data_IF_415579808956
#
_entry.id   IF_415579808956
#
_cell.length_a   1.000
_cell.length_b   1.000
_cell.length_c   1.000
_cell.angle_alpha   90.00
_cell.angle_beta   90.00
_cell.angle_gamma   90.00
#
_symmetry.space_group_name_H-M   'P 1'
#
loop_
_entity.id
_entity.type
_entity.pdbx_description
1 polymer ?
#
# COMPACT_ATOMS: atom_id res chain seq x y z
N UNK A 1 -63.38 20.45 -2.93
CA UNK A 1 -63.12 19.25 -2.77
C UNK A 1 -61.20 19.39 -2.20
N UNK A 2 -61.42 18.36 -1.22
CA UNK A 2 -59.87 18.43 -0.52
C UNK A 2 -58.66 18.07 -1.62
N UNK A 3 -57.69 18.74 -1.38
CA UNK A 3 -56.74 18.26 -2.43
C UNK A 3 -55.95 16.80 -2.89
N UNK A 4 -56.29 15.86 -1.62
CA UNK A 4 -55.86 14.77 -1.48
C UNK A 4 -56.67 13.93 -2.04
N UNK A 5 -58.07 14.00 -2.29
CA UNK A 5 -59.31 13.73 -3.32
C UNK A 5 -58.94 13.76 -4.97
N UNK A 6 -58.67 14.94 -4.87
CA UNK A 6 -58.54 14.82 -6.32
C UNK A 6 -56.98 14.02 -6.56
N UNK A 7 -55.79 14.02 -5.83
CA UNK A 7 -54.76 12.97 -5.92
C UNK A 7 -55.00 11.70 -5.73
N UNK A 8 -55.73 11.32 -4.96
CA UNK A 8 -56.55 9.46 -5.18
C UNK A 8 -56.88 9.32 -6.21
N UNK A 9 -57.93 10.14 -7.20
CA UNK A 9 -58.91 10.27 -8.28
C UNK A 9 -57.86 9.60 -9.16
N UNK A 10 -57.03 10.75 -9.15
CA UNK A 10 -55.98 10.73 -10.41
C UNK A 10 -55.18 9.34 -10.20
N UNK A 11 -54.34 9.16 -9.56
CA UNK A 11 -53.54 7.58 -8.71
C UNK A 11 -54.42 6.77 -9.28
N UNK A 12 -56.12 6.68 -8.84
CA UNK A 12 -56.72 5.26 -9.26
C UNK A 12 -56.64 5.65 -10.83
N UNK A 13 -57.31 6.42 -11.65
CA UNK A 13 -57.68 6.67 -12.37
C UNK A 13 -56.29 6.42 -13.83
N UNK A 14 -55.48 6.31 -13.17
CA UNK A 14 -54.17 6.55 -14.29
C UNK A 14 -53.35 5.03 -13.40
N UNK A 15 -53.70 4.44 -12.75
CA UNK A 15 -52.99 3.54 -12.27
C UNK A 15 -52.13 2.29 -13.35
N UNK A 16 -52.46 2.05 -14.46
CA UNK A 16 -51.72 1.63 -15.44
C UNK A 16 -50.76 2.03 -16.03
N UNK A 17 -50.68 3.56 -15.99
CA UNK A 17 -49.98 4.45 -16.53
C UNK A 17 -48.55 5.08 -15.60
N UNK A 18 -49.04 4.96 -14.35
CA UNK A 18 -48.00 5.38 -13.35
C UNK A 18 -47.11 4.05 -13.06
N UNK A 19 -47.70 2.97 -13.29
CA UNK A 19 -47.24 1.72 -13.29
C UNK A 19 -45.87 1.45 -14.63
N UNK A 20 -46.44 1.63 -15.63
CA UNK A 20 -45.37 1.19 -17.08
C UNK A 20 -44.10 2.65 -16.94
N UNK A 21 -45.10 3.74 -16.16
CA UNK A 21 -43.79 4.97 -15.67
C UNK A 21 -42.71 4.21 -15.03
N UNK A 22 -43.39 3.87 -13.65
CA UNK A 22 -42.46 3.23 -12.18
C UNK A 22 -41.70 2.12 -13.03
N UNK A 23 -42.11 0.99 -13.53
CA UNK A 23 -41.20 0.01 -14.62
C UNK A 23 -40.10 0.03 -15.70
N UNK A 24 -40.55 1.17 -15.92
CA UNK A 24 -39.54 1.86 -17.10
C UNK A 24 -38.31 2.16 -16.54
N UNK A 25 -38.57 3.18 -15.63
CA UNK A 25 -37.94 4.06 -14.59
C UNK A 25 -37.06 2.91 -13.95
N UNK A 26 -37.59 1.61 -13.22
CA UNK A 26 -36.83 0.93 -12.53
C UNK A 26 -36.08 0.25 -13.56
N UNK A 27 -36.45 -0.47 -15.04
CA UNK A 27 -35.48 -0.74 -15.72
C UNK A 27 -34.68 0.47 -16.95
N UNK A 28 -34.51 1.22 -16.35
CA UNK A 28 -33.74 2.28 -16.84
C UNK A 28 -32.31 2.77 -15.72
N UNK A 29 -33.23 2.91 -14.48
CA UNK A 29 -32.22 3.01 -13.69
C UNK A 29 -31.19 1.67 -13.16
N UNK A 30 -31.81 0.49 -13.29
CA UNK A 30 -31.35 -1.09 -13.66
C UNK A 30 -30.32 -1.17 -14.89
N UNK A 31 -30.51 -0.18 -16.11
CA UNK A 31 -29.36 -0.36 -16.78
C UNK A 31 -28.30 0.30 -16.59
N UNK A 32 -28.41 1.17 -15.35
CA UNK A 32 -27.36 1.97 -15.19
C UNK A 32 -26.52 1.84 -13.63
N UNK A 33 -26.79 0.60 -13.18
CA UNK A 33 -25.99 0.39 -12.04
C UNK A 33 -24.64 -0.24 -12.85
N UNK A 34 -24.36 -1.09 -13.53
CA UNK A 34 -23.28 -1.16 -14.34
C UNK A 34 -22.15 -0.24 -14.16
N UNK A 35 -22.84 1.04 -14.43
CA UNK A 35 -21.85 2.47 -14.18
C UNK A 35 -21.29 2.82 -13.14
N UNK A 36 -21.76 2.36 -11.77
CA UNK A 36 -21.61 2.76 -10.61
C UNK A 36 -20.13 2.59 -10.50
N UNK A 37 -19.25 3.04 -9.83
CA UNK A 37 -17.71 3.70 -9.58
C UNK A 37 -17.77 3.58 -7.54
N UNK A 38 -17.59 3.13 -7.33
CA UNK A 38 -17.14 3.03 -5.91
C UNK A 38 -16.24 3.71 -6.24
N UNK A 39 -15.71 4.83 -5.40
CA UNK A 39 -14.85 5.44 -5.41
C UNK A 39 -14.76 5.49 -3.59
N UNK A 40 -13.35 4.63 -3.09
CA UNK A 40 -13.22 4.77 -1.77
C UNK A 40 -12.22 6.20 -1.32
N UNK A 41 -12.14 7.10 -2.28
CA UNK A 41 -11.74 8.28 -1.74
C UNK A 41 -12.27 8.67 -0.45
N UNK A 42 -12.05 9.60 0.25
CA UNK A 42 -12.32 10.31 1.52
C UNK A 42 -13.44 11.27 1.21
N UNK A 43 -14.61 11.26 2.00
CA UNK A 43 -15.31 12.45 1.22
C UNK A 43 -14.93 13.74 1.52
N UNK A 44 -14.65 14.89 0.71
CA UNK A 44 -14.36 15.83 0.98
C UNK A 44 -15.67 16.64 1.92
N UNK A 45 -14.97 16.41 3.07
CA UNK A 45 -16.29 17.15 3.50
C UNK A 45 -16.36 18.53 3.86
N UNK A 46 -15.56 19.36 2.94
CA UNK A 46 -15.21 21.17 2.77
C UNK A 46 -15.75 21.31 1.37
N UNK A 47 -16.18 22.35 1.23
CA UNK A 47 -16.11 22.41 -0.68
C UNK A 47 -14.95 22.65 -1.54
N UNK A 48 -14.91 22.27 -2.53
CA UNK A 48 -13.60 22.29 -3.66
C UNK A 48 -12.82 23.45 -3.42
N UNK A 49 -13.84 24.81 -3.28
CA UNK A 49 -12.78 26.29 -3.28
C UNK A 49 -12.74 26.69 -1.64
N UNK A 50 -12.55 25.65 -0.87
CA UNK A 50 -12.73 25.88 0.58
C UNK A 50 -10.42 26.40 0.81
N UNK A 51 -10.55 27.05 1.43
CA UNK A 51 -8.83 28.00 1.39
C UNK A 51 -8.16 26.20 2.24
N UNK A 52 -9.03 25.69 2.95
CA UNK A 52 -8.12 24.29 3.23
C UNK A 52 -7.88 23.00 2.71
N UNK A 53 -8.85 22.68 1.55
CA UNK A 53 -8.74 21.97 0.47
C UNK A 53 -7.46 22.34 -0.83
N UNK A 54 -7.73 24.08 -0.70
CA UNK A 54 -6.68 24.08 -1.41
C UNK A 54 -5.23 23.93 -1.21
N UNK A 55 -5.18 24.45 0.19
CA UNK A 55 -3.98 24.02 0.63
C UNK A 55 -3.46 22.51 1.20
N UNK A 56 -4.58 22.13 1.22
CA UNK A 56 -4.38 20.16 0.94
C UNK A 56 -3.78 19.73 -0.49
N UNK A 57 -4.53 20.12 -1.20
CA UNK A 57 -4.32 19.56 -2.53
C UNK A 57 -2.76 20.15 -3.22
N UNK A 58 -2.32 21.44 -2.61
CA UNK A 58 -0.92 21.63 -2.91
C UNK A 58 0.13 21.10 -1.80
N UNK A 59 -0.33 20.52 -1.18
CA UNK A 59 0.54 19.71 -0.09
C UNK A 59 0.54 18.42 -1.20
N UNK A 60 -0.68 17.95 -1.32
CA UNK A 60 -0.34 16.02 -2.01
C UNK A 60 0.42 16.81 -3.69
N UNK A 61 0.33 17.78 -4.13
CA UNK A 61 1.17 18.03 -4.85
C UNK A 61 2.62 18.20 -5.25
N UNK A 62 2.89 18.42 -3.40
CA UNK A 62 4.79 18.85 -3.31
C UNK A 62 5.01 17.04 -2.65
N UNK A 63 4.25 16.18 -2.08
CA UNK A 63 4.45 15.21 -1.32
C UNK A 63 3.84 13.87 -1.44
N UNK A 64 2.67 14.13 -2.72
CA UNK A 64 2.27 12.86 -2.81
C UNK A 64 0.93 12.33 -2.11
N UNK A 65 0.04 11.49 -2.67
CA UNK A 65 -1.06 11.40 -1.48
C UNK A 65 -0.46 10.46 -1.07
N UNK A 66 -0.96 10.27 0.93
CA UNK A 66 -0.83 9.69 1.74
C UNK A 66 -1.45 8.25 1.43
N UNK A 67 -0.93 7.06 2.18
CA UNK A 67 -1.76 5.88 2.50
C UNK A 67 -1.39 4.88 1.59
N UNK A 68 -0.40 4.99 0.59
CA UNK A 68 0.28 4.06 -0.27
C UNK A 68 1.44 3.25 -0.17
N UNK A 69 1.81 3.20 1.11
CA UNK A 69 3.01 2.87 1.86
C UNK A 69 2.12 0.97 2.46
N UNK A 70 2.48 -0.20 2.25
CA UNK A 70 2.72 -1.14 2.69
C UNK A 70 3.65 -1.72 3.41
N UNK A 71 3.80 -1.80 4.71
CA UNK A 71 5.16 -2.27 5.70
C UNK A 71 5.20 -3.55 6.02
N UNK A 72 6.11 -4.33 5.83
CA UNK A 72 5.90 -5.89 6.06
C UNK A 72 7.19 -5.57 7.19
N UNK A 73 7.09 -6.83 8.45
CA UNK A 73 8.41 -6.98 9.33
C UNK A 73 8.23 -7.78 9.91
N UNK A 74 9.60 -8.81 10.29
CA UNK A 74 10.18 -9.37 10.76
C UNK A 74 10.35 -9.60 11.94
N UNK A 75 10.11 -9.69 13.35
CA UNK A 75 10.91 -9.69 14.69
C UNK A 75 11.28 -10.92 15.04
N UNK A 76 11.79 -11.46 14.25
CA UNK A 76 12.63 -12.93 14.63
C UNK A 76 13.88 -12.50 14.65
N UNK A 77 14.77 -13.16 15.16
CA UNK A 77 16.47 -12.87 15.54
C UNK A 77 16.55 -14.11 14.18
N UNK A 78 15.72 -15.28 13.96
CA UNK A 78 16.07 -16.03 12.98
C UNK A 78 16.16 -15.44 11.37
N UNK A 79 15.69 -14.56 11.41
CA UNK A 79 15.84 -13.67 10.35
C UNK A 79 17.35 -13.59 9.72
N UNK A 80 18.11 -12.99 10.74
CA UNK A 80 19.90 -13.02 10.59
C UNK A 80 20.30 -14.20 10.03
N UNK A 81 19.69 -15.18 9.60
CA UNK A 81 20.88 -16.22 9.52
C UNK A 81 20.71 -16.32 7.69
N UNK A 82 21.71 -16.92 7.16
CA UNK A 82 21.76 -16.44 5.37
C UNK A 82 20.64 -17.17 5.11
N UNK A 83 19.96 -18.44 5.33
CA UNK A 83 19.00 -18.61 4.51
C UNK A 83 18.17 -17.57 4.63
N UNK A 84 17.46 -16.90 5.83
CA UNK A 84 16.42 -16.50 5.66
C UNK A 84 16.85 -15.02 5.32
N UNK A 85 17.64 -14.45 5.42
CA UNK A 85 18.30 -13.71 4.84
C UNK A 85 18.01 -13.16 4.13
N UNK A 86 18.50 -14.10 2.72
CA UNK A 86 18.79 -14.29 1.61
C UNK A 86 17.20 -14.44 0.72
N UNK A 87 16.32 -14.89 1.58
CA UNK A 87 14.93 -15.18 1.43
C UNK A 87 13.77 -14.01 1.20
N UNK A 88 14.28 -13.45 2.34
CA UNK A 88 13.97 -11.89 3.13
C UNK A 88 13.95 -11.10 2.16
N UNK A 89 15.15 -11.17 1.44
CA UNK A 89 15.76 -10.14 0.56
C UNK A 89 15.34 -10.38 -1.06
N UNK A 90 15.07 -11.87 -1.47
CA UNK A 90 14.27 -12.21 -2.71
C UNK A 90 12.83 -11.67 -2.70
N UNK A 91 12.28 -12.22 -1.21
CA UNK A 91 10.65 -12.05 -1.03
C UNK A 91 10.78 -10.23 -1.51
N UNK A 92 11.22 -9.62 -1.06
CA UNK A 92 11.29 -8.11 -0.91
C UNK A 92 11.21 -7.71 -2.23
N UNK A 93 12.07 -8.45 -3.28
CA UNK A 93 12.31 -7.75 -4.63
C UNK A 93 11.33 -8.18 -5.25
N UNK A 94 10.56 -9.39 -5.22
CA UNK A 94 9.56 -9.95 -5.76
C UNK A 94 8.37 -9.13 -6.04
N UNK A 95 8.02 -8.00 -5.16
CA UNK A 95 7.14 -7.10 -5.28
C UNK A 95 7.25 -5.90 -6.38
N UNK A 96 8.47 -6.00 -6.31
CA UNK A 96 8.94 -4.40 -7.96
C UNK A 96 8.73 -5.23 -8.81
N UNK A 97 8.37 -6.30 -9.22
CA UNK A 97 7.74 -7.20 -10.66
C UNK A 97 6.34 -6.62 -10.94
N UNK A 98 5.28 -6.67 -9.51
CA UNK A 98 3.78 -6.32 -10.19
C UNK A 98 3.75 -4.82 -10.47
N UNK A 99 2.67 -4.55 -11.58
CA UNK A 99 2.61 -3.42 -11.69
C UNK A 99 1.53 -2.42 -10.80
N UNK A 100 1.26 -3.05 -10.22
CA UNK A 100 0.48 -2.45 -8.86
C UNK A 100 1.27 -1.61 -7.88
N UNK A 101 2.92 -2.09 -8.34
CA UNK A 101 4.00 -1.38 -7.20
C UNK A 101 4.70 -0.64 -7.87
N UNK A 102 4.86 0.69 -7.87
CA UNK A 102 5.58 1.43 -8.08
C UNK A 102 7.06 1.48 -7.59
N UNK A 103 7.48 0.98 -6.63
CA UNK A 103 8.71 0.77 -5.73
C UNK A 103 8.44 0.16 -4.57
N UNK A 104 10.01 -0.68 -4.17
CA UNK A 104 10.36 -1.35 -3.06
C UNK A 104 11.50 -1.05 -2.43
N UNK A 105 11.42 -0.43 -1.23
CA UNK A 105 12.82 -0.46 -0.05
C UNK A 105 12.79 -1.58 0.81
N UNK A 106 13.67 -2.41 0.89
CA UNK A 106 14.33 -3.46 1.63
C UNK A 106 15.47 -2.99 2.22
N UNK A 107 16.16 -4.03 3.17
CA UNK A 107 17.40 -3.66 3.93
C UNK A 107 18.97 -3.58 2.65
N UNK A 108 17.72 -4.92 1.21
CA UNK A 108 18.96 -5.17 0.29
C UNK A 108 19.17 -3.90 -0.83
N UNK A 109 18.59 -2.89 -0.44
CA UNK A 109 18.59 -1.42 -1.00
C UNK A 109 19.09 -0.72 -0.72
N UNK A 110 19.64 -0.22 0.85
CA UNK A 110 20.14 0.37 1.35
C UNK A 110 21.73 0.57 0.88
N UNK A 111 22.10 1.82 0.10
CA UNK A 111 23.93 2.17 -0.10
C UNK A 111 24.06 2.91 1.11
N UNK A 112 25.36 2.67 1.24
CA UNK A 112 26.10 3.69 2.42
C UNK A 112 26.79 4.99 1.63
N UNK A 113 27.03 5.69 2.49
CA UNK A 113 27.37 6.84 1.58
C UNK A 113 29.32 6.89 2.09
N UNK A 114 30.21 6.96 1.55
CA UNK A 114 31.44 6.49 1.54
C UNK A 114 32.03 7.70 1.55
N UNK A 115 33.11 8.28 2.17
CA UNK A 115 34.13 9.60 1.81
C UNK A 115 35.50 8.79 1.18
N UNK A 116 35.80 9.19 0.21
CA UNK A 116 37.23 8.63 -0.50
C UNK A 116 38.50 10.20 -0.02
N UNK A 117 38.63 9.86 1.00
CA UNK A 117 39.77 10.87 1.07
C UNK A 117 40.65 11.63 0.71
N UNK A 118 41.26 10.79 -0.66
CA UNK A 118 42.42 10.95 -1.12
C UNK A 118 41.42 11.75 -2.66
N UNK A 119 40.68 11.98 -3.01
CA UNK A 119 39.64 12.36 -3.89
C UNK A 119 39.17 13.48 -3.50
N UNK A 120 38.64 14.03 -1.88
CA UNK A 120 37.76 14.96 -0.99
C UNK A 120 36.31 14.38 -1.88
N UNK A 121 35.79 13.08 -2.83
CA UNK A 121 34.67 13.08 -2.58
C UNK A 121 33.70 12.21 -1.88
N UNK A 122 32.46 12.18 -1.86
CA UNK A 122 31.52 11.04 -1.48
C UNK A 122 31.27 10.18 -3.05
N UNK A 123 30.86 8.75 -2.18
CA UNK A 123 30.46 7.80 -3.57
C UNK A 123 28.99 7.14 -2.55
N UNK A 124 28.77 6.72 -3.46
CA UNK A 124 27.49 5.73 -2.77
C UNK A 124 28.15 4.05 -2.95
N UNK A 125 28.25 3.41 -2.23
CA UNK A 125 28.19 1.84 -2.49
C UNK A 125 27.07 1.36 -1.53
N UNK A 126 26.40 0.00 -2.48
CA UNK A 126 25.63 -0.78 -1.59
C UNK A 126 25.82 -1.26 -0.51
N UNK A 127 25.24 -1.97 0.67
CA UNK A 127 25.52 -2.59 1.68
C UNK A 127 26.48 -3.30 1.58
N UNK A 128 25.74 -4.41 0.49
CA UNK A 128 26.45 -5.64 0.12
C UNK A 128 26.73 -5.62 -1.33
N UNK A 129 27.40 -6.07 -1.53
CA UNK A 129 27.62 -5.93 -3.16
C UNK A 129 27.08 -7.46 -3.77
N UNK A 130 27.36 -8.63 -2.83
CA UNK A 130 26.26 -9.86 -3.00
C UNK A 130 25.71 -10.85 -2.24
N UNK A 131 24.82 -11.09 -2.29
CA UNK A 131 23.86 -11.84 -1.26
C UNK A 131 24.80 -12.80 -0.60
N UNK A 132 24.87 -12.65 0.95
CA UNK A 132 25.59 -13.12 1.47
C UNK A 132 25.87 -14.75 1.73
N UNK A 133 26.74 -15.37 2.13
CA UNK A 133 27.16 -17.15 1.95
C UNK A 133 27.12 -17.23 3.02
N UNK A 134 26.97 -16.48 4.43
CA UNK A 134 27.29 -16.95 5.70
C UNK A 134 26.53 -16.48 6.71
N UNK A 135 26.66 -17.35 7.68
CA UNK A 135 25.87 -16.34 8.75
C UNK A 135 27.15 -15.17 9.41
N UNK A 136 28.16 -15.64 9.25
CA UNK A 136 28.94 -14.51 9.53
C UNK A 136 29.11 -13.12 8.91
N UNK A 137 28.51 -13.60 7.96
CA UNK A 137 28.40 -12.18 6.72
C UNK A 137 27.33 -11.29 7.04
N UNK A 138 26.33 -12.29 7.20
CA UNK A 138 24.93 -12.20 7.61
C UNK A 138 24.84 -10.96 9.30
N UNK A 139 26.17 -11.45 9.86
CA UNK A 139 26.41 -10.90 11.05
C UNK A 139 26.93 -9.64 11.21
N UNK A 140 27.91 -9.74 10.31
CA UNK A 140 28.68 -8.25 9.77
C UNK A 140 28.00 -7.21 9.05
N UNK A 141 26.51 -7.30 8.35
CA UNK A 141 25.27 -6.69 7.22
C UNK A 141 24.42 -6.20 8.58
N UNK A 142 24.18 -7.20 9.75
CA UNK A 142 23.30 -6.66 10.60
C UNK A 142 24.08 -5.79 11.81
N UNK A 143 25.56 -5.95 12.17
CA UNK A 143 26.21 -5.28 12.93
C UNK A 143 26.29 -3.71 12.31
N UNK A 144 26.57 -3.89 10.92
CA UNK A 144 26.43 -2.23 10.09
C UNK A 144 25.48 -2.02 9.96
N UNK A 145 24.53 -2.50 9.86
CA UNK A 145 22.77 -1.93 9.87
C UNK A 145 22.83 -0.96 10.92
N UNK A 146 23.12 -2.00 12.38
CA UNK A 146 22.64 -1.04 13.50
C UNK A 146 23.34 -0.42 14.23
N UNK A 147 24.68 -0.16 14.20
CA UNK A 147 25.23 0.73 14.68
C UNK A 147 25.97 2.13 13.62
N UNK A 148 25.81 1.10 12.67
CA UNK A 148 26.25 2.55 11.40
C UNK A 148 25.55 3.22 10.50
N UNK A 149 24.60 2.75 10.55
CA UNK A 149 23.22 3.49 9.64
C UNK A 149 21.82 3.89 10.06
N UNK A 150 21.86 4.77 11.45
CA UNK A 150 20.97 4.98 11.84
C UNK A 150 19.87 5.80 11.01
N UNK A 151 20.53 6.45 10.17
CA UNK A 151 19.35 6.78 9.56
C UNK A 151 17.96 5.75 9.27
N UNK A 152 17.99 4.74 8.91
CA UNK A 152 17.27 4.01 8.63
C UNK A 152 16.76 2.67 9.81
N UNK A 153 17.00 3.43 10.79
CA UNK A 153 16.98 2.95 12.16
C UNK A 153 14.76 3.38 12.03
N UNK A 154 14.23 2.45 12.49
CA UNK A 154 12.82 2.28 12.93
C UNK A 154 11.75 2.77 11.45
N UNK A 155 12.58 2.72 10.20
CA UNK A 155 12.25 2.72 9.29
C UNK A 155 12.51 1.21 8.39
N UNK A 156 13.57 0.81 7.81
CA UNK A 156 13.92 -0.44 7.17
C UNK A 156 13.85 -1.72 8.34
N UNK A 157 14.61 -0.96 9.59
CA UNK A 157 14.83 -2.01 11.13
C UNK A 157 14.62 -1.23 12.18
N UNK A 158 14.49 -1.63 12.90
CA UNK A 158 14.47 -1.18 14.72
C UNK A 158 15.52 -2.24 15.53
N UNK A 159 17.01 -1.34 15.98
CA UNK A 159 17.88 -1.78 16.94
C UNK A 159 17.24 -2.46 17.88
N UNK A 160 16.01 -1.33 18.89
CA UNK A 160 15.76 -2.08 20.11
C UNK A 160 15.02 -3.58 19.64
N UNK A 161 14.08 -3.69 19.03
CA UNK A 161 13.54 -4.73 18.64
C UNK A 161 13.79 -5.68 18.04
N UNK A 162 14.79 -5.93 17.13
CA UNK A 162 15.57 -6.66 16.36
C UNK A 162 15.01 -6.64 15.24
N UNK A 163 14.01 -5.66 14.64
CA UNK A 163 13.02 -6.01 14.16
C UNK A 163 13.60 -5.62 12.18
N UNK A 164 13.45 -6.33 11.40
CA UNK A 164 13.89 -6.06 10.04
C UNK A 164 12.00 -5.79 9.08
N UNK A 165 12.41 -4.48 8.47
CA UNK A 165 11.35 -4.16 7.34
C UNK A 165 11.34 -3.98 5.45
N UNK A 166 10.07 -4.30 4.99
CA UNK A 166 10.30 -3.73 3.85
C UNK A 166 9.33 -3.16 3.36
N UNK A 167 9.70 -1.86 3.14
CA UNK A 167 8.28 -0.92 2.69
C UNK A 167 8.15 -0.86 1.11
N UNK A 168 6.97 -1.05 0.72
CA UNK A 168 6.31 -1.54 -0.17
C UNK A 168 5.39 -0.48 -0.76
N UNK A 169 5.81 0.52 -1.39
CA UNK A 169 4.97 1.95 -2.28
C UNK A 169 3.94 1.14 -3.55
N UNK A 170 2.79 1.64 -2.91
CA UNK A 170 1.66 1.28 -4.22
C UNK A 170 1.51 1.99 -5.21
N UNK A 171 1.41 1.86 -6.40
CA UNK A 171 1.02 2.87 -7.45
C UNK A 171 -0.31 3.90 -6.97
N UNK A 172 -0.69 4.95 -6.86
CA UNK A 172 -1.52 5.94 -6.68
C UNK A 172 -2.69 6.10 -7.38
N UNK A 173 -2.82 5.40 -8.43
CA UNK A 173 -3.62 5.58 -9.17
C UNK A 173 -4.67 4.09 -8.97
N UNK A 174 -4.18 3.31 -8.24
CA UNK A 174 -4.64 1.91 -7.60
C UNK A 174 -5.32 1.99 -6.75
N UNK A 175 -5.01 2.95 -5.67
CA UNK A 175 -5.37 3.27 -4.69
C UNK A 175 -6.70 3.09 -4.14
N UNK A 176 -8.08 3.53 -4.54
CA UNK A 176 -8.80 4.23 -4.12
C UNK A 176 -9.74 3.29 -5.19
N UNK A 177 -9.38 2.28 -5.74
CA UNK A 177 -9.81 0.99 -6.72
C UNK A 177 -10.29 -0.88 -6.42
N UNK A 178 -10.66 -0.89 -6.53
CA UNK A 178 -10.90 -2.40 -6.45
C UNK A 178 -8.98 -3.44 -6.86
N UNK A 179 -8.79 -2.78 -7.84
CA UNK A 179 -7.16 -3.22 -7.72
C UNK A 179 -6.26 -3.49 -7.02
N UNK A 180 -6.29 -2.35 -6.35
CA UNK A 180 -5.53 -2.75 -4.99
C UNK A 180 -6.01 -3.56 -3.91
N UNK A 181 -7.33 -4.06 -3.78
CA UNK A 181 -8.29 -4.94 -2.94
C UNK A 181 -7.61 -6.36 -3.96
N UNK A 182 -7.71 -6.55 -4.57
CA UNK A 182 -7.53 -7.54 -5.48
C UNK A 182 -5.81 -8.04 -5.34
N UNK A 183 -4.72 -6.91 -5.46
CA UNK A 183 -3.42 -6.77 -5.34
C UNK A 183 -3.40 -7.58 -3.57
N UNK A 184 -4.19 -7.23 -2.57
CA UNK A 184 -3.54 -7.46 -1.41
C UNK A 184 -4.19 -8.64 -1.03
N UNK A 185 -5.38 -9.25 -1.86
CA UNK A 185 -6.18 -10.56 -1.17
C UNK A 185 -4.91 -11.71 -2.03
N UNK A 186 -4.89 -11.41 -3.59
CA UNK A 186 -4.67 -12.35 -4.36
C UNK A 186 -3.06 -12.50 -4.68
N UNK A 187 -2.71 -11.30 -4.07
CA UNK A 187 -0.88 -11.53 -4.44
C UNK A 187 0.15 -11.62 -3.10
N UNK A 188 -0.26 -10.47 -2.26
CA UNK A 188 0.23 -9.64 -0.95
C UNK A 188 0.30 -11.03 0.08
N UNK A 189 -0.94 -11.00 0.06
CA UNK A 189 -1.61 -12.69 1.26
C UNK A 189 -0.94 -14.06 1.19
N UNK A 190 -0.84 -14.73 -0.17
CA UNK A 190 -0.12 -15.70 -0.83
C UNK A 190 0.68 -15.42 -0.61
N UNK A 191 1.93 -14.85 -1.08
CA UNK A 191 3.44 -14.22 -0.85
C UNK A 191 3.96 -14.81 0.30
N UNK A 192 3.25 -13.90 1.33
CA UNK A 192 3.33 -13.87 2.80
C UNK A 192 3.33 -14.99 3.56
N UNK A 193 2.14 -15.57 3.21
CA UNK A 193 1.83 -16.95 3.77
C UNK A 193 3.12 -17.90 3.02
N UNK A 194 3.46 -17.91 1.90
CA UNK A 194 4.46 -18.86 1.04
C UNK A 194 5.48 -19.08 1.93
N UNK A 195 5.97 -17.19 1.77
CA UNK A 195 7.28 -17.33 2.72
C UNK A 195 7.23 -17.39 4.33
N UNK A 196 6.44 -17.25 5.16
CA UNK A 196 5.91 -17.74 6.44
C UNK A 196 6.11 -19.19 6.19
N UNK A 197 5.33 -20.22 5.54
CA UNK A 197 5.80 -21.44 5.27
C UNK A 197 6.75 -21.74 5.27
N UNK A 198 7.32 -21.09 4.64
CA UNK A 198 8.99 -21.46 3.85
C UNK A 198 9.99 -21.62 4.96
N UNK A 199 9.71 -20.37 5.52
CA UNK A 199 10.78 -20.04 6.76
C UNK A 199 10.74 -20.18 8.11
N UNK A 200 8.93 -20.58 8.37
CA UNK A 200 8.64 -20.45 9.80
C UNK A 200 8.66 -19.23 10.68
N UNK A 201 8.97 -17.82 9.99
CA UNK A 201 8.84 -16.49 10.62
C UNK A 201 7.93 -16.05 10.54
N UNK A 202 6.87 -15.21 11.40
CA UNK A 202 5.68 -14.23 11.51
C UNK A 202 6.27 -13.28 10.67
N UNK A 203 4.99 -12.98 9.77
CA UNK A 203 5.16 -11.94 8.86
C UNK A 203 4.30 -10.75 9.17
N UNK A 204 4.81 -9.60 9.93
CA UNK A 204 3.08 -8.52 9.84
C UNK A 204 3.35 -7.35 9.13
N UNK A 205 2.26 -7.42 8.36
CA UNK A 205 1.96 -6.89 7.59
C UNK A 205 1.10 -5.37 8.08
N UNK A 206 0.95 -4.23 8.22
CA UNK A 206 0.38 -2.90 8.08
C UNK A 206 0.44 -1.94 6.84
N UNK A 207 -0.15 -1.02 7.04
CA UNK A 207 -0.62 0.31 6.41
C UNK A 207 -1.92 0.10 5.42
N UNK A 208 -1.74 1.36 5.08
CA UNK A 208 -3.18 2.27 4.51
C UNK A 208 -3.89 1.50 3.71
N UNK A 209 -3.18 0.62 2.66
CA UNK A 209 -3.64 -0.03 1.59
C UNK A 209 -4.07 -1.15 2.33
N UNK A 210 -3.81 -2.12 3.03
CA UNK A 210 -4.01 -3.36 3.61
C UNK A 210 -5.36 -3.12 4.77
N UNK A 211 -5.69 -2.27 5.23
CA UNK A 211 -6.59 -2.14 6.37
C UNK A 211 -7.52 -1.57 5.81
N UNK A 212 -7.72 -0.82 4.71
CA UNK A 212 -8.85 -0.98 4.07
C UNK A 212 -10.12 -1.79 3.24
#
# INVERSE_FOLDING_TARGET
MNFWQVVSRFILKQRIFILLVLAAATIFLGTKIQNIKFSHTEANLLPRDHEDNIKYDNFLEIFGEEGNLILLAVKDSAIFNVTNFNKWTDFSKKFDSFPQVDFTVSVGDIKKLKKDKENQRFFVEPLYQKQPTSDVEVKNIKDELFNNLPFFDNFLFNKKTGTIQTAIYLDQEILNTDIRERFVFDVLNPLVEEFEKDTGLDVRVSGMPFIR
#
